data_IF_432786144556
#
_entry.id   IF_432786144556
#
_cell.length_a   1.000
_cell.length_b   1.000
_cell.length_c   1.000
_cell.angle_alpha   90.00
_cell.angle_beta   90.00
_cell.angle_gamma   90.00
#
_symmetry.space_group_name_H-M   'P 1'
#
loop_
_entity.id
_entity.type
_entity.pdbx_description
1 polymer ?
#
# COMPACT_ATOMS: atom_id res chain seq x y z
N UNK A 1 10.35 -7.34 -45.48
CA UNK A 1 10.55 -5.49 -44.70
C UNK A 1 9.47 -5.26 -43.51
N UNK A 2 8.10 -5.56 -43.64
CA UNK A 2 7.43 -5.55 -43.04
C UNK A 2 6.79 -6.34 -41.46
N UNK A 3 8.02 -7.32 -41.55
CA UNK A 3 7.68 -8.64 -40.46
C UNK A 3 8.41 -8.13 -39.29
N UNK A 4 9.77 -7.74 -39.69
CA UNK A 4 10.88 -6.85 -38.68
C UNK A 4 10.34 -6.04 -37.60
N UNK A 5 9.50 -5.73 -38.14
CA UNK A 5 8.74 -4.18 -37.09
C UNK A 5 8.17 -4.18 -35.93
N UNK A 6 7.27 -5.63 -35.98
CA UNK A 6 6.39 -6.48 -35.21
C UNK A 6 7.39 -7.11 -33.84
N UNK A 7 8.53 -7.31 -33.67
CA UNK A 7 8.92 -7.78 -32.83
C UNK A 7 9.68 -7.32 -32.24
N UNK A 8 9.26 -5.53 -31.57
CA UNK A 8 9.71 -4.80 -30.34
C UNK A 8 8.71 -5.12 -29.31
N UNK A 9 8.35 -6.26 -29.18
CA UNK A 9 7.09 -6.41 -28.01
C UNK A 9 8.14 -5.67 -26.78
N UNK A 10 8.40 -5.09 -26.26
CA UNK A 10 9.40 -4.75 -25.10
C UNK A 10 9.59 -5.90 -23.85
N UNK A 11 10.23 -6.40 -24.34
CA UNK A 11 10.73 -7.61 -23.54
C UNK A 11 10.80 -6.92 -22.05
N UNK A 12 9.92 -7.85 -21.53
CA UNK A 12 10.35 -7.12 -19.57
C UNK A 12 11.65 -7.87 -19.47
N UNK A 13 12.35 -6.86 -18.90
CA UNK A 13 13.76 -7.22 -18.34
C UNK A 13 13.97 -8.24 -16.75
N UNK A 14 14.37 -9.49 -17.17
CA UNK A 14 14.72 -10.11 -16.20
C UNK A 14 14.50 -9.58 -14.74
N UNK A 15 15.50 -8.52 -14.41
CA UNK A 15 15.31 -7.52 -13.37
C UNK A 15 13.91 -6.94 -12.80
N UNK A 16 13.26 -6.64 -13.90
CA UNK A 16 11.93 -6.18 -13.48
C UNK A 16 10.85 -7.45 -13.07
N UNK A 17 11.25 -8.36 -14.18
CA UNK A 17 10.64 -9.83 -13.86
C UNK A 17 10.83 -10.17 -12.43
N UNK A 18 11.74 -10.14 -12.02
CA UNK A 18 11.95 -10.96 -10.34
C UNK A 18 11.88 -9.73 -9.72
N UNK A 19 11.70 -8.63 -9.73
CA UNK A 19 11.32 -7.42 -8.70
C UNK A 19 10.35 -7.53 -8.61
N UNK A 20 9.03 -7.39 -9.60
CA UNK A 20 7.19 -8.07 -9.47
C UNK A 20 7.22 -9.33 -8.74
N UNK A 21 7.91 -10.33 -9.04
CA UNK A 21 7.65 -11.97 -8.49
C UNK A 21 7.79 -11.58 -6.93
N UNK A 22 9.47 -10.84 -6.39
CA UNK A 22 9.57 -10.31 -5.31
C UNK A 22 8.45 -10.03 -4.68
N UNK A 23 8.03 -8.93 -5.17
CA UNK A 23 6.96 -8.24 -4.56
C UNK A 23 5.60 -8.97 -4.52
N UNK A 24 5.34 -9.49 -5.33
CA UNK A 24 4.01 -10.57 -5.05
C UNK A 24 4.21 -11.79 -3.91
N UNK A 25 5.79 -12.09 -3.80
CA UNK A 25 6.03 -13.16 -2.50
C UNK A 25 5.74 -12.08 -1.22
N UNK A 26 6.27 -11.31 -1.65
CA UNK A 26 6.17 -10.43 -0.49
C UNK A 26 4.84 -9.96 0.40
N UNK A 27 4.00 -9.79 -0.80
CA UNK A 27 2.27 -9.59 -1.12
C UNK A 27 2.05 -10.56 -0.57
N UNK A 28 2.12 -11.92 -0.89
CA UNK A 28 1.24 -13.72 -0.88
C UNK A 28 1.59 -13.69 1.30
N UNK A 29 3.04 -13.77 1.45
CA UNK A 29 3.50 -13.55 2.91
C UNK A 29 2.35 -13.21 4.03
N UNK A 30 2.28 -11.51 3.45
CA UNK A 30 1.65 -10.37 4.37
C UNK A 30 0.53 -10.48 4.30
N UNK A 31 -0.14 -10.56 3.37
CA UNK A 31 -1.94 -11.27 3.24
C UNK A 31 -1.88 -12.43 4.22
N UNK A 32 -1.21 -13.32 3.60
CA UNK A 32 -1.47 -15.01 4.51
C UNK A 32 -1.33 -15.01 6.24
N UNK A 33 0.03 -14.24 6.87
CA UNK A 33 -0.01 -14.06 7.86
C UNK A 33 0.42 -12.36 7.70
N UNK A 34 -0.41 -11.76 8.53
CA UNK A 34 0.08 -10.36 8.34
C UNK A 34 0.82 -9.84 9.69
N UNK A 35 0.44 -10.56 11.03
CA UNK A 35 1.06 -9.93 12.34
C UNK A 35 2.24 -9.38 12.07
N UNK A 36 3.09 -10.43 12.12
CA UNK A 36 4.84 -10.78 12.03
C UNK A 36 5.09 -9.54 11.24
N UNK A 37 4.38 -8.87 10.38
CA UNK A 37 5.19 -7.71 9.20
C UNK A 37 4.32 -6.34 9.49
N UNK A 38 3.36 -6.41 10.58
CA UNK A 38 2.74 -4.65 10.67
C UNK A 38 3.49 -4.57 11.79
N UNK A 39 3.77 -2.95 11.54
CA UNK A 39 4.40 -1.79 12.77
C UNK A 39 3.39 -2.20 13.95
N UNK A 40 3.27 -1.86 15.13
CA UNK A 40 2.81 -2.47 16.32
C UNK A 40 1.37 -1.09 16.50
N UNK A 41 2.40 0.29 15.85
CA UNK A 41 1.34 1.02 15.80
C UNK A 41 0.08 0.97 14.83
N UNK A 42 0.46 0.20 13.96
CA UNK A 42 -0.78 0.29 12.82
C UNK A 42 -2.31 -1.11 13.70
N UNK A 43 -2.09 -1.61 14.74
CA UNK A 43 -3.14 -2.62 15.03
C UNK A 43 -4.00 -0.95 15.87
N UNK A 44 -3.17 -0.02 16.26
CA UNK A 44 -4.00 1.19 17.20
C UNK A 44 -5.25 1.92 16.05
N UNK A 45 -5.06 1.79 14.80
CA UNK A 45 -5.75 2.27 13.73
C UNK A 45 -7.07 0.77 13.26
N UNK A 46 -6.83 -0.22 13.68
CA UNK A 46 -7.72 -1.21 13.25
C UNK A 46 -8.40 -1.09 14.37
N UNK A 47 -8.30 -1.09 15.47
CA UNK A 47 -9.05 -0.52 17.02
C UNK A 47 -10.18 0.18 16.85
N UNK A 48 -9.20 1.76 16.81
CA UNK A 48 -10.18 2.87 16.25
C UNK A 48 -11.11 3.00 15.60
N UNK A 49 -10.81 2.25 14.63
CA UNK A 49 -11.78 1.82 12.94
C UNK A 49 -12.68 0.78 13.40
N UNK A 50 -12.65 0.25 14.14
CA UNK A 50 -13.85 -1.16 15.18
C UNK A 50 -14.63 -0.18 16.03
N UNK A 51 -13.85 0.72 16.60
CA UNK A 51 -15.09 1.45 17.53
C UNK A 51 -15.51 2.71 16.87
N UNK A 52 -14.83 3.11 15.45
CA UNK A 52 -15.85 4.31 14.49
C UNK A 52 -17.16 3.15 14.07
N UNK A 53 -16.62 2.29 13.58
CA UNK A 53 -17.66 1.18 12.89
C UNK A 53 -18.99 0.74 13.41
N UNK A 54 -18.62 0.55 14.83
CA UNK A 54 -19.24 0.17 15.92
C UNK A 54 -20.48 1.15 16.33
N UNK A 55 -20.12 2.16 16.44
CA UNK A 55 -20.52 3.52 16.48
C UNK A 55 -20.13 4.52 17.93
N UNK A 56 -18.69 3.60 18.94
CA UNK A 56 -18.21 4.08 19.93
C UNK A 56 -17.88 5.71 19.55
N UNK A 57 -17.38 6.05 18.31
CA UNK A 57 -16.57 7.48 18.18
C UNK A 57 -15.40 7.07 18.11
N UNK A 58 -14.59 7.96 18.22
CA UNK A 58 -12.97 8.01 17.74
C UNK A 58 -12.16 8.12 19.38
N UNK A 59 -11.92 6.91 19.49
CA UNK A 59 -11.52 6.05 20.60
C UNK A 59 -10.54 4.96 20.19
N UNK A 60 -9.85 4.85 21.32
CA UNK A 60 -9.31 3.53 21.67
C UNK A 60 -9.99 2.54 22.71
N UNK A 61 -9.92 2.87 23.78
CA UNK A 61 -10.52 2.77 24.61
C UNK A 61 -11.78 2.87 25.15
N UNK A 62 -12.95 3.77 24.30
CA UNK A 62 -14.36 3.32 25.10
C UNK A 62 -14.16 5.16 26.07
N UNK A 63 -13.20 5.18 26.57
CA UNK A 63 -13.30 5.81 28.26
C UNK A 63 -12.73 7.31 27.47
N UNK A 64 -11.89 8.04 26.67
CA UNK A 64 -11.96 9.03 26.19
C UNK A 64 -11.23 9.18 24.74
N UNK A 65 -12.05 10.12 23.86
CA UNK A 65 -11.64 10.59 22.47
C UNK A 65 -9.64 10.40 22.15
N UNK A 66 -9.68 10.15 21.28
CA UNK A 66 -8.03 9.61 20.54
C UNK A 66 -8.08 11.14 19.19
N UNK A 67 -6.98 11.35 18.94
CA UNK A 67 -6.52 12.10 17.66
C UNK A 67 -5.02 11.77 17.20
N UNK A 68 -4.21 10.90 17.79
CA UNK A 68 -2.95 10.42 17.56
C UNK A 68 -2.92 9.54 16.31
N UNK A 69 -3.37 9.90 15.19
CA UNK A 69 -3.51 9.08 14.24
C UNK A 69 -3.28 10.12 12.68
N UNK A 70 -3.24 9.49 11.96
CA UNK A 70 -3.24 9.97 10.52
C UNK A 70 -4.62 10.16 10.06
N UNK A 71 -5.30 11.11 9.85
CA UNK A 71 -6.90 11.25 10.17
C UNK A 71 -7.67 10.75 8.69
N UNK A 72 -6.89 10.91 7.35
CA UNK A 72 -7.24 10.49 6.24
C UNK A 72 -7.09 8.56 6.04
N UNK A 73 -5.77 8.33 6.63
CA UNK A 73 -5.65 6.76 7.10
C UNK A 73 -6.77 6.20 7.80
N UNK A 74 -6.75 6.81 9.02
CA UNK A 74 -7.79 6.29 10.10
C UNK A 74 -8.75 6.35 9.25
N UNK A 75 -9.61 7.18 8.62
CA UNK A 75 -11.02 7.09 8.03
C UNK A 75 -11.08 5.83 6.67
N UNK A 76 -10.26 5.88 5.94
CA UNK A 76 -10.09 4.68 5.19
C UNK A 76 -9.89 3.28 6.19
N UNK A 77 -9.50 3.29 6.71
CA UNK A 77 -9.68 2.26 8.29
C UNK A 77 -10.92 1.54 8.68
N UNK A 78 -11.30 2.94 9.21
CA UNK A 78 -12.84 2.74 9.57
C UNK A 78 -13.73 2.16 8.51
N UNK A 79 -13.25 3.00 7.27
CA UNK A 79 -14.42 2.34 6.39
C UNK A 79 -14.39 0.91 5.41
N UNK A 80 -13.13 0.61 5.33
CA UNK A 80 -12.62 -1.07 5.58
C UNK A 80 -13.36 -1.97 6.12
N UNK A 81 -13.32 -1.35 7.70
CA UNK A 81 -13.57 -2.36 9.27
C UNK A 81 -14.95 -2.08 8.80
N UNK A 82 -16.13 -1.29 8.53
CA UNK A 82 -17.00 -1.37 8.28
C UNK A 82 -18.08 -2.11 7.31
N UNK A 83 -17.06 -1.94 5.85
CA UNK A 83 -17.83 -2.84 5.01
C UNK A 83 -17.43 -4.00 5.27
N UNK A 84 -16.59 -4.46 5.66
CA UNK A 84 -15.70 -6.07 6.02
C UNK A 84 -16.74 -6.87 7.37
N UNK A 85 -17.25 -6.18 8.50
CA UNK A 85 -18.39 -5.98 9.27
C UNK A 85 -19.72 -6.45 8.53
N UNK A 86 -20.21 -5.13 7.77
CA UNK A 86 -21.15 -5.44 6.38
C UNK A 86 -21.23 -6.99 5.84
N UNK A 87 -20.16 -7.30 5.32
CA UNK A 87 -20.47 -9.09 4.88
C UNK A 87 -19.97 -9.78 5.89
N UNK A 88 -19.76 -9.79 7.31
CA UNK A 88 -20.19 -10.48 7.89
C UNK A 88 -18.63 -11.26 8.33
N UNK A 89 -17.58 -9.82 8.30
CA UNK A 89 -15.63 -9.97 8.46
C UNK A 89 -15.60 -9.62 9.63
N UNK A 90 -15.46 -10.11 11.01
CA UNK A 90 -15.36 -9.61 12.14
C UNK A 90 -14.20 -10.13 12.85
N UNK A 91 -13.29 -10.85 12.52
CA UNK A 91 -11.95 -11.92 12.78
C UNK A 91 -11.00 -10.90 12.45
N UNK A 92 -10.05 -10.25 13.93
CA UNK A 92 -9.20 -9.57 13.82
C UNK A 92 -8.23 -9.97 12.43
N UNK A 93 -7.72 -10.92 12.13
CA UNK A 93 -6.71 -11.03 11.26
C UNK A 93 -7.46 -10.89 9.72
N UNK A 94 -8.37 -11.50 9.71
CA UNK A 94 -9.38 -11.11 8.43
C UNK A 94 -9.60 -9.13 8.32
N UNK A 95 -9.66 -8.70 8.82
CA UNK A 95 -9.90 -7.17 8.85
C UNK A 95 -8.53 -6.72 8.85
N UNK A 96 -7.29 -6.75 9.35
CA UNK A 96 -6.35 -6.92 9.36
C UNK A 96 -6.03 -7.16 7.90
N UNK A 97 -5.97 -8.09 7.35
CA UNK A 97 -5.52 -8.86 6.08
C UNK A 97 -6.82 -7.68 4.59
N UNK A 98 -7.34 -7.10 5.18
CA UNK A 98 -7.85 -6.09 4.46
C UNK A 98 -7.45 -4.90 4.37
N UNK A 99 -6.82 -4.68 5.46
CA UNK A 99 -5.91 -3.22 5.46
C UNK A 99 -4.44 -3.43 4.58
N UNK A 100 -4.35 -4.73 5.05
CA UNK A 100 -2.80 -4.84 4.75
C UNK A 100 -2.77 -5.12 3.09
N UNK A 101 -4.24 -5.43 2.55
CA UNK A 101 -4.37 -5.51 0.52
C UNK A 101 -4.36 -3.90 0.53
N UNK A 102 -5.12 -3.09 1.23
CA UNK A 102 -5.15 -1.61 1.11
C UNK A 102 -3.63 -0.95 0.78
N UNK A 103 -2.98 -1.48 1.81
CA UNK A 103 -1.50 -0.93 1.84
C UNK A 103 -0.88 -1.47 0.40
N UNK A 104 -0.71 -2.20 0.07
CA UNK A 104 -0.13 -3.03 -1.11
C UNK A 104 -0.86 -2.03 -2.52
N UNK A 105 -2.31 -2.21 -2.33
CA UNK A 105 -2.70 -1.45 -3.84
C UNK A 105 -2.26 -0.01 -3.31
N UNK A 106 -1.93 0.92 -2.47
CA UNK A 106 -1.68 2.11 -2.42
C UNK A 106 -0.41 2.51 -2.81
N UNK A 107 1.10 0.94 -2.33
CA UNK A 107 2.16 0.86 -2.42
C UNK A 107 2.32 0.61 -4.02
N UNK A 108 1.48 -0.43 -4.56
CA UNK A 108 1.61 -0.19 -6.32
C UNK A 108 1.10 0.86 -7.06
N UNK A 109 0.34 1.24 -6.82
CA UNK A 109 -0.45 2.37 -7.39
C UNK A 109 1.04 3.55 -7.33
N UNK A 110 1.37 4.09 -5.95
CA UNK A 110 2.88 4.69 -5.74
C UNK A 110 3.69 4.83 -6.86
N UNK A 111 4.31 3.01 -6.85
CA UNK A 111 5.05 2.83 -7.39
C UNK A 111 4.96 3.21 -8.75
N UNK A 112 3.65 2.71 -9.36
CA UNK A 112 3.11 3.31 -11.09
C UNK A 112 3.31 4.80 -11.23
N UNK A 113 2.60 5.55 -10.21
CA UNK A 113 2.63 7.00 -10.15
C UNK A 113 4.64 7.51 -10.31
N UNK A 114 5.21 6.58 -9.38
CA UNK A 114 6.15 7.75 -9.69
C UNK A 114 7.46 6.94 -10.81
N UNK A 115 7.03 5.86 -11.37
CA UNK A 115 7.66 4.87 -12.70
C UNK A 115 7.24 5.98 -13.70
N UNK A 116 5.98 6.84 -13.85
CA UNK A 116 5.62 7.55 -14.83
C UNK A 116 6.12 8.94 -14.61
N UNK A 117 6.75 9.61 -13.57
CA UNK A 117 7.11 10.89 -13.03
C UNK A 117 8.72 10.53 -13.58
N UNK A 118 9.09 9.01 -13.12
CA UNK A 118 11.01 9.17 -13.71
C UNK A 118 10.90 8.86 -15.21
N UNK A 119 9.93 8.30 -15.78
CA UNK A 119 9.38 8.30 -17.07
C UNK A 119 9.81 9.80 -17.73
N UNK A 120 9.03 10.53 -17.26
CA UNK A 120 9.18 12.34 -17.64
C UNK A 120 10.64 13.11 -17.70
N UNK A 121 11.26 12.47 -16.44
CA UNK A 121 12.47 13.14 -16.31
C UNK A 121 13.49 12.16 -17.01
N UNK A 122 12.80 11.82 -17.96
CA UNK A 122 14.08 10.88 -18.46
C UNK A 122 15.29 9.54 -18.17
N UNK A 123 14.76 9.42 -16.44
CA UNK A 123 15.71 8.21 -15.76
C UNK A 123 15.84 7.09 -16.63
N UNK A 124 16.79 6.39 -16.95
CA UNK A 124 17.16 5.29 -17.40
C UNK A 124 16.73 4.01 -16.42
N UNK A 125 16.46 2.86 -17.59
CA UNK A 125 15.82 1.89 -16.24
C UNK A 125 16.08 1.57 -15.12
N UNK A 126 17.33 1.05 -14.81
CA UNK A 126 18.22 0.80 -13.83
C UNK A 126 17.89 1.50 -12.62
N UNK A 127 17.82 3.64 -12.57
CA UNK A 127 16.91 4.14 -11.87
C UNK A 127 15.79 3.57 -11.20
N UNK A 128 14.97 3.57 -12.55
CA UNK A 128 13.26 3.32 -11.75
C UNK A 128 13.16 1.71 -11.83
N UNK A 129 13.82 0.45 -12.03
CA UNK A 129 13.78 -0.44 -11.32
C UNK A 129 14.31 -0.25 -9.51
N UNK A 130 15.17 0.44 -9.49
CA UNK A 130 16.25 0.61 -8.00
C UNK A 130 14.81 1.96 -7.41
N UNK A 131 14.21 2.74 -7.81
CA UNK A 131 13.53 3.31 -7.16
C UNK A 131 12.03 2.49 -6.71
N UNK A 132 11.47 1.55 -7.73
CA UNK A 132 10.78 0.87 -7.04
C UNK A 132 10.86 -0.58 -6.40
N UNK A 133 12.06 -0.94 -6.61
CA UNK A 133 12.99 -1.84 -4.95
C UNK A 133 13.00 -1.24 -4.28
N UNK A 134 13.51 0.31 -3.81
CA UNK A 134 13.69 0.69 -2.72
C UNK A 134 12.20 0.80 -1.73
N UNK A 135 10.84 1.52 -2.72
CA UNK A 135 9.69 1.22 -2.09
C UNK A 135 9.18 0.10 -1.70
N UNK A 136 9.12 -1.31 -2.41
CA UNK A 136 8.86 -2.56 -1.98
C UNK A 136 9.60 -3.21 -0.67
N UNK A 137 10.89 -2.50 -0.54
CA UNK A 137 11.92 -3.03 0.77
C UNK A 137 10.71 -2.21 2.23
N UNK A 138 11.09 -0.66 1.62
CA UNK A 138 10.76 0.09 2.81
C UNK A 138 9.11 -0.16 3.49
N UNK A 139 8.51 -0.13 2.14
CA UNK A 139 7.39 -0.05 2.53
C UNK A 139 6.13 -1.58 2.55
N UNK A 140 7.04 -2.41 1.60
CA UNK A 140 6.08 -3.78 1.79
C UNK A 140 6.98 -4.67 1.89
N UNK A 141 8.07 -4.87 2.52
CA UNK A 141 8.91 -5.61 2.74
C UNK A 141 9.73 -5.86 4.48
N UNK A 142 10.98 -6.24 4.90
CA UNK A 142 11.07 -6.44 6.21
C UNK A 142 11.08 -5.39 7.00
N UNK A 143 11.31 -4.03 6.74
CA UNK A 143 11.12 -2.86 7.77
C UNK A 143 9.57 -2.20 7.09
N UNK A 144 8.82 -2.77 6.68
CA UNK A 144 7.50 -2.62 6.42
C UNK A 144 6.72 -1.53 7.35
N UNK A 145 5.98 -0.65 6.91
CA UNK A 145 4.83 0.17 7.35
C UNK A 145 3.78 -0.35 7.46
N UNK A 146 3.09 -1.60 7.38
CA UNK A 146 2.04 -2.27 6.38
C UNK A 146 1.31 -1.73 7.26
N UNK A 147 0.27 -1.63 7.26
CA UNK A 147 -1.23 -1.37 7.61
C UNK A 147 -1.45 0.31 8.33
N UNK A 148 -0.09 1.07 8.00
CA UNK A 148 -0.20 2.30 8.41
C UNK A 148 -0.18 3.12 7.42
N UNK A 149 -0.41 4.61 7.66
CA UNK A 149 -0.56 5.51 6.56
C UNK A 149 0.51 6.00 5.23
N UNK A 150 2.05 5.47 5.92
CA UNK A 150 3.08 5.84 4.96
C UNK A 150 2.76 4.98 3.30
N UNK A 151 2.11 4.14 2.90
CA UNK A 151 1.97 4.02 1.59
C UNK A 151 0.55 3.96 1.43
N UNK A 152 -0.69 4.78 1.56
CA UNK A 152 -1.12 6.01 0.99
C UNK A 152 -0.56 7.03 1.08
N UNK A 153 0.40 7.61 2.05
CA UNK A 153 0.98 9.23 1.72
C UNK A 153 2.18 9.16 0.68
N UNK A 154 2.88 7.63 0.70
CA UNK A 154 3.76 7.64 -0.68
C UNK A 154 2.95 8.05 -2.36
N UNK A 155 1.41 6.95 -2.21
CA UNK A 155 0.61 7.28 -3.39
C UNK A 155 0.12 8.69 -3.64
N UNK A 156 -0.11 9.09 -2.27
CA UNK A 156 -0.76 11.09 -3.16
C UNK A 156 0.19 11.70 -3.43
N UNK A 157 1.69 12.33 -2.73
CA UNK A 157 2.66 12.65 -2.35
C UNK A 157 3.26 11.96 -4.42
N UNK A 158 2.96 11.00 -5.12
CA UNK A 158 3.21 10.56 -6.39
C UNK A 158 2.25 11.08 -7.36
N UNK A 159 0.94 11.34 -6.93
CA UNK A 159 -0.37 11.91 -7.20
C UNK A 159 0.22 13.55 -7.23
N UNK A 160 0.48 13.77 -6.73
CA UNK A 160 0.62 15.62 -6.55
C UNK A 160 1.05 15.64 -7.55
N UNK A 161 2.76 15.48 -7.48
CA UNK A 161 3.85 15.75 -8.21
C UNK A 161 3.27 15.65 -9.35
N UNK A 162 2.75 14.60 -9.86
CA UNK A 162 1.96 14.38 -11.37
C UNK A 162 1.07 15.44 -11.78
N UNK A 163 0.15 15.98 -10.62
CA UNK A 163 -0.75 16.79 -11.02
C UNK A 163 -0.13 18.19 -10.98
N UNK A 164 1.15 19.08 -10.43
CA UNK A 164 1.92 20.15 -10.58
C UNK A 164 2.57 19.88 -11.92
N UNK A 165 3.25 18.98 -12.22
CA UNK A 165 3.43 18.82 -13.53
C UNK A 165 2.72 18.55 -14.83
N UNK A 166 1.35 18.98 -14.72
CA UNK A 166 0.48 18.59 -15.76
C UNK A 166 0.17 20.40 -16.44
#
# INVERSE_FOLDING_TARGET
MAAEAASLRTRARPTTIALALGGLGLAAATIANPFPYVADDALFYLVIGRNVADGHGITFSQVVPTNGFQPLWQAVVALLVWLAQLVGIDGDRAQLRIVVIACWACLIGGIALVDRILRRLSVGDVGRTTAAAIALVILGGPYSTLATEASLVYLLAAALLLAIDA
#
